data_IF_259486644367
#
_entry.id   IF_259486644367
#
_cell.length_a   1.000
_cell.length_b   1.000
_cell.length_c   1.000
_cell.angle_alpha   90.00
_cell.angle_beta   90.00
_cell.angle_gamma   90.00
#
_symmetry.space_group_name_H-M   'P 1'
#
loop_
_entity.id
_entity.type
_entity.pdbx_description
1 polymer ?
#
# COMPACT_ATOMS: atom_id res chain seq x y z
N UNK A 1 1.99 16.86 -24.20
CA UNK A 1 1.51 16.04 -22.25
C UNK A 1 3.54 15.55 -22.39
N UNK A 2 4.04 15.95 -21.21
CA UNK A 2 5.56 15.43 -20.83
C UNK A 2 5.70 13.53 -20.83
N UNK A 3 6.91 13.19 -21.69
CA UNK A 3 7.32 11.74 -22.45
C UNK A 3 7.72 11.76 -20.54
N UNK A 4 8.06 12.07 -19.33
CA UNK A 4 8.25 11.49 -18.05
C UNK A 4 7.25 11.47 -16.65
N UNK A 5 5.93 11.50 -17.36
CA UNK A 5 5.08 11.83 -16.70
C UNK A 5 4.52 10.39 -16.45
N UNK A 6 4.21 9.31 -17.03
CA UNK A 6 3.97 7.98 -16.64
C UNK A 6 5.09 7.03 -16.11
N UNK A 7 6.14 7.39 -15.84
CA UNK A 7 7.39 6.96 -15.32
C UNK A 7 7.67 7.66 -13.91
N UNK A 8 7.12 8.84 -13.99
CA UNK A 8 7.11 9.46 -12.02
C UNK A 8 6.01 8.69 -11.51
N UNK A 9 4.87 8.57 -12.43
CA UNK A 9 3.68 7.85 -11.40
C UNK A 9 3.86 6.49 -11.29
N UNK A 10 4.61 5.69 -12.27
CA UNK A 10 4.97 4.31 -11.75
C UNK A 10 5.61 4.65 -10.69
N UNK A 11 6.98 5.52 -10.67
CA UNK A 11 8.16 5.27 -9.55
C UNK A 11 7.93 6.00 -8.02
N UNK A 12 6.83 7.12 -8.68
CA UNK A 12 6.14 7.60 -7.06
C UNK A 12 5.25 6.47 -6.42
N UNK A 13 4.40 5.75 -7.24
CA UNK A 13 3.34 4.73 -6.80
C UNK A 13 4.21 3.54 -6.10
N UNK A 14 5.20 3.49 -6.78
CA UNK A 14 5.89 2.25 -6.14
C UNK A 14 6.69 2.47 -4.54
N UNK A 15 7.65 3.18 -4.75
CA UNK A 15 7.97 4.10 -3.89
C UNK A 15 6.98 4.24 -2.85
N UNK A 16 5.56 5.02 -2.78
CA UNK A 16 4.52 5.31 -1.91
C UNK A 16 4.10 3.14 -1.08
N UNK A 17 4.36 2.77 -2.33
CA UNK A 17 3.78 1.30 -1.50
C UNK A 17 4.49 0.39 -1.50
N UNK A 18 6.15 0.62 -1.26
CA UNK A 18 7.45 0.26 -0.11
C UNK A 18 7.42 1.04 1.21
N UNK A 19 6.96 2.39 0.95
CA UNK A 19 6.98 2.93 2.21
C UNK A 19 5.49 2.92 3.40
N UNK A 20 4.43 2.10 2.46
CA UNK A 20 3.09 1.62 3.21
C UNK A 20 3.20 0.69 3.51
N UNK A 21 3.86 -0.34 2.83
CA UNK A 21 4.31 -1.86 3.22
C UNK A 21 5.29 -1.76 4.96
N UNK A 22 6.39 -0.95 4.67
CA UNK A 22 7.10 -1.14 5.92
C UNK A 22 6.19 -0.26 6.92
N UNK A 23 5.64 0.68 6.63
CA UNK A 23 4.55 0.98 7.63
C UNK A 23 3.54 0.58 8.13
N UNK A 24 3.01 -0.46 7.34
CA UNK A 24 2.01 -1.74 7.97
C UNK A 24 2.83 -2.84 8.46
N UNK A 25 4.41 -3.29 8.00
CA UNK A 25 4.99 -3.87 8.95
C UNK A 25 5.39 -3.52 10.33
N UNK A 26 5.66 -2.29 10.71
CA UNK A 26 5.95 -1.92 11.63
C UNK A 26 4.59 -1.77 12.70
N UNK A 27 3.85 -1.65 12.29
CA UNK A 27 2.34 -1.57 13.37
C UNK A 27 2.12 -3.44 13.63
N UNK A 28 2.05 -4.11 12.21
CA UNK A 28 1.46 -5.64 12.85
C UNK A 28 2.38 -6.48 12.94
N UNK A 29 3.31 -6.47 12.43
CA UNK A 29 4.66 -7.61 12.21
C UNK A 29 4.94 -8.05 13.75
N UNK A 30 4.61 -7.69 14.62
CA UNK A 30 4.73 -8.24 15.98
C UNK A 30 3.92 -8.67 16.43
N UNK A 31 2.83 -8.60 15.86
CA UNK A 31 1.57 -9.37 16.16
C UNK A 31 1.54 -10.61 15.24
N UNK A 32 1.73 -10.56 14.25
CA UNK A 32 2.27 -11.38 13.14
C UNK A 32 3.13 -12.86 14.02
N UNK A 33 4.39 -12.24 14.27
CA UNK A 33 5.37 -12.81 14.74
C UNK A 33 4.95 -13.71 15.88
N UNK A 34 4.14 -12.90 16.67
CA UNK A 34 3.78 -13.99 17.92
C UNK A 34 2.95 -14.67 17.73
N UNK A 35 2.60 -14.95 16.53
CA UNK A 35 0.77 -15.58 16.58
C UNK A 35 -0.02 -15.31 16.95
N UNK A 36 -0.25 -13.89 17.52
CA UNK A 36 -1.39 -13.20 18.22
C UNK A 36 -2.26 -12.76 16.99
N UNK A 37 -2.11 -12.68 16.02
CA UNK A 37 -2.68 -11.95 14.35
C UNK A 37 -2.28 -12.98 13.20
N UNK A 38 -3.37 -13.70 12.90
CA UNK A 38 -2.83 -14.27 11.64
C UNK A 38 -2.35 -13.54 10.50
N UNK A 39 -1.73 -14.18 9.46
CA UNK A 39 -0.97 -13.37 8.57
C UNK A 39 -2.23 -12.70 7.65
N UNK A 40 -3.15 -14.07 7.46
CA UNK A 40 -4.26 -13.41 6.59
C UNK A 40 -5.27 -12.45 7.32
N UNK A 41 -5.54 -12.22 8.13
CA UNK A 41 -6.32 -10.91 9.04
C UNK A 41 -4.87 -9.95 8.86
N UNK A 42 -4.11 -10.18 9.47
CA UNK A 42 -2.83 -8.82 8.79
C UNK A 42 -2.99 -8.31 7.71
N UNK A 43 -2.90 -9.22 6.56
CA UNK A 43 -3.18 -8.67 5.22
C UNK A 43 -4.12 -7.93 4.98
N UNK A 44 -5.76 -8.56 5.18
CA UNK A 44 -6.89 -7.72 5.08
C UNK A 44 -6.69 -6.34 5.86
N UNK A 45 -5.95 -6.14 6.63
CA UNK A 45 -5.43 -5.19 7.46
C UNK A 45 -4.70 -3.61 6.63
N UNK A 46 -4.20 -4.16 5.42
CA UNK A 46 -2.72 -3.52 4.94
C UNK A 46 -4.49 -2.74 4.12
N UNK A 47 -5.09 -3.52 3.11
CA UNK A 47 -6.12 -2.85 2.60
C UNK A 47 -7.75 -2.05 3.40
N UNK A 48 -7.98 -2.71 4.27
CA UNK A 48 -9.49 -1.97 4.95
C UNK A 48 -8.85 -2.18 6.70
N UNK A 49 -9.49 -1.18 6.75
CA UNK A 49 -9.88 -1.33 8.26
C UNK A 49 -10.97 -2.15 9.19
N UNK A 50 -10.62 -2.71 9.82
CA UNK A 50 -11.11 -4.00 10.70
C UNK A 50 -11.40 -3.77 11.71
N UNK A 51 -12.47 -4.82 12.71
CA UNK A 51 -12.17 -4.56 14.19
C UNK A 51 -11.14 -5.26 14.80
N UNK A 52 -10.46 -6.08 14.12
CA UNK A 52 -9.45 -6.99 14.55
C UNK A 52 -8.17 -6.64 14.06
N UNK A 53 -8.42 -5.31 12.70
CA UNK A 53 -6.82 -4.41 13.15
C UNK A 53 -7.19 -3.17 13.88
N UNK A 54 -8.30 -2.96 14.58
CA UNK A 54 -8.07 -1.98 15.51
C UNK A 54 -7.96 -2.59 17.05
N UNK A 55 -8.13 -3.87 17.24
CA UNK A 55 -7.96 -4.85 18.55
C UNK A 55 -6.47 -4.87 18.72
N UNK A 56 -5.68 -5.00 17.28
CA UNK A 56 -4.50 -5.04 17.15
C UNK A 56 -3.45 -4.09 17.38
N UNK A 57 -4.23 -2.85 16.66
CA UNK A 57 -3.39 -1.67 17.26
C UNK A 57 -3.37 -1.32 18.46
N UNK A 58 -4.65 -1.53 19.29
CA UNK A 58 -4.81 -1.39 20.70
C UNK A 58 -3.88 -2.10 21.75
N UNK A 59 -3.50 -3.59 21.37
CA UNK A 59 -2.86 -4.49 22.13
C UNK A 59 -1.23 -4.08 21.71
N UNK A 60 -1.62 -3.34 21.34
CA UNK A 60 0.45 -2.32 20.69
C UNK A 60 0.93 -1.89 21.44
N UNK A 61 0.16 -1.71 22.82
CA UNK A 61 0.48 -0.78 23.70
C UNK A 61 2.13 -0.88 24.11
N UNK A 62 2.89 -2.05 24.23
CA UNK A 62 4.09 -2.54 24.46
C UNK A 62 5.12 -1.92 23.53
N UNK A 63 5.92 -0.71 23.48
CA UNK A 63 6.79 0.23 22.64
C UNK A 63 6.76 -0.17 21.08
N UNK A 64 6.38 0.67 20.93
CA UNK A 64 6.63 0.87 19.12
C UNK A 64 7.60 1.77 18.81
N UNK A 65 8.98 1.68 17.95
CA UNK A 65 9.27 1.85 16.43
C UNK A 65 8.95 3.30 16.38
N UNK A 66 9.60 4.29 17.02
CA UNK A 66 8.99 5.41 16.21
C UNK A 66 7.74 6.06 16.73
N UNK A 67 6.79 5.66 17.70
CA UNK A 67 5.72 6.10 17.76
C UNK A 67 4.30 5.79 17.41
N UNK A 68 4.71 5.29 16.24
CA UNK A 68 3.64 4.80 15.11
C UNK A 68 2.63 3.47 15.52
N UNK A 69 1.52 3.67 15.98
CA UNK A 69 0.43 2.74 16.79
C UNK A 69 -0.70 2.46 16.06
N UNK A 70 -0.72 3.48 14.44
CA UNK A 70 -2.18 3.07 13.47
C UNK A 70 -1.52 2.82 11.93
N UNK A 71 -2.22 2.07 11.37
CA UNK A 71 -1.72 2.30 10.09
C UNK A 71 -3.14 3.16 9.22
N UNK A 72 -2.66 3.35 8.50
CA UNK A 72 -3.77 3.95 6.96
C UNK A 72 -3.98 3.07 5.75
N UNK A 73 -4.94 2.48 5.50
CA UNK A 73 -5.03 1.79 4.17
C UNK A 73 -5.34 2.25 2.56
N UNK A 74 -5.99 3.86 3.75
CA UNK A 74 -5.37 4.50 2.56
C UNK A 74 -4.63 5.14 1.91
N UNK A 75 -3.64 5.06 2.59
CA UNK A 75 -2.25 4.84 1.84
C UNK A 75 -1.74 3.96 0.76
N UNK A 76 -2.23 2.36 1.17
CA UNK A 76 -2.07 1.68 0.18
C UNK A 76 -2.61 1.72 -1.14
N UNK A 77 -4.27 2.32 -1.03
CA UNK A 77 -4.90 2.53 -2.38
C UNK A 77 -4.47 3.99 -3.21
N UNK A 78 -3.73 5.07 -2.18
CA UNK A 78 -3.12 6.38 -3.04
C UNK A 78 -1.75 5.02 -4.01
N UNK A 79 -1.07 4.62 -3.44
CA UNK A 79 -0.19 3.69 -4.33
C UNK A 79 -0.47 3.34 -4.82
N UNK A 80 -1.33 2.12 -5.15
CA UNK A 80 -1.96 1.79 -6.32
C UNK A 80 -2.77 2.14 -7.07
N UNK A 81 -3.54 3.51 -6.83
CA UNK A 81 -4.38 4.22 -7.94
C UNK A 81 -2.51 4.73 -8.84
N UNK A 82 -1.88 5.59 -8.56
CA UNK A 82 -0.87 6.21 -8.60
C UNK A 82 0.26 4.86 -9.60
N UNK A 83 0.41 3.90 -9.33
CA UNK A 83 0.98 2.97 -10.19
C UNK A 83 -0.10 2.25 -11.06
N UNK A 84 -1.31 2.28 -10.78
CA UNK A 84 -2.18 1.56 -11.80
C UNK A 84 -2.59 3.32 -13.47
N UNK A 85 -2.30 4.23 -12.71
CA UNK A 85 -2.74 5.52 -13.53
C UNK A 85 -1.11 5.46 -14.28
N UNK A 86 -0.11 5.31 -13.91
CA UNK A 86 1.22 5.56 -14.67
C UNK A 86 1.32 4.25 -15.64
N UNK A 87 0.83 2.81 -15.49
CA UNK A 87 0.93 1.96 -16.21
C UNK A 87 -0.50 2.10 -17.36
N UNK A 88 -1.68 2.77 -17.24
CA UNK A 88 -2.48 3.10 -18.10
C UNK A 88 -2.25 4.20 -18.80
N UNK A 89 -1.48 4.81 -18.23
CA UNK A 89 -1.03 6.24 -19.30
C UNK A 89 0.36 5.95 -20.05
N UNK A 90 1.35 4.67 -19.31
CA UNK A 90 2.21 4.26 -20.33
C UNK A 90 1.46 2.96 -21.68
N UNK A 91 0.42 2.42 -20.91
CA UNK A 91 -0.22 1.42 -22.42
C UNK A 91 -0.90 2.31 -23.11
N UNK A 92 -1.32 3.44 -22.73
CA UNK A 92 -2.35 3.99 -23.81
C UNK A 92 -1.01 4.81 -24.66
N UNK A 93 0.10 5.07 -24.79
CA UNK A 93 0.82 5.50 -25.44
C UNK A 93 1.73 4.34 -26.39
N UNK A 94 1.75 3.09 -25.81
CA UNK A 94 2.10 2.11 -27.05
C UNK A 94 1.39 1.65 -27.74
N UNK A 95 -0.08 1.86 -27.63
CA UNK A 95 -0.60 1.54 -28.92
C UNK A 95 -0.89 2.13 -30.08
N UNK A 96 -0.07 1.68 -30.64
CA UNK A 96 -0.52 2.04 -32.06
C UNK A 96 -2.18 2.88 -32.88
N UNK A 97 -2.57 3.23 -33.74
CA UNK A 97 -3.76 4.11 -34.14
C UNK A 97 -4.38 3.31 -35.02
N UNK A 98 -3.92 1.99 -35.34
CA UNK A 98 -4.42 1.54 -36.56
C UNK A 98 -5.20 0.12 -36.09
N UNK A 99 -5.59 0.24 -34.52
CA UNK A 99 -6.03 -1.40 -34.24
C UNK A 99 -7.44 -0.56 -33.37
N UNK A 100 -8.12 -0.03 -34.05
CA UNK A 100 -9.47 0.54 -33.87
C UNK A 100 -10.51 -0.21 -34.89
N UNK A 101 -11.58 -1.07 -34.89
CA UNK A 101 -12.38 -0.90 -36.04
C UNK A 101 -13.14 0.33 -35.70
#
# INVERSE_FOLDING_TARGET
MSSRLPITLIGAGAAAGLVTGLWWWVVYGRQVDSGSLPLANALSCLTRKTDICSLAEALCAQSHVLGITHYAPAAFWLSAALLAAGLVLLGRRSLPPESLP
#
